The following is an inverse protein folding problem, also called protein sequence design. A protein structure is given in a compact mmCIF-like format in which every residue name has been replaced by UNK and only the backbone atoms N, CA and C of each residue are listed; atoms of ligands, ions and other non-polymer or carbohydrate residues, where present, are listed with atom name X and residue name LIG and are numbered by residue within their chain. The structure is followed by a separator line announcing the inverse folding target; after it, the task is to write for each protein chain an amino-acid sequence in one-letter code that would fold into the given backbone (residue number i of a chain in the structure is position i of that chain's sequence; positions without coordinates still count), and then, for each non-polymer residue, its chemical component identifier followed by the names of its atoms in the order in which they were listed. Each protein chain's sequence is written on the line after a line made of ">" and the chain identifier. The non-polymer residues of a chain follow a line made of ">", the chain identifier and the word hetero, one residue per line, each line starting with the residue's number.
data_IF_583455861873
#
_entry.id   IF_583455861873
#
_cell.length_a   1.000
_cell.length_b   1.000
_cell.length_c   1.000
_cell.angle_alpha   90.00
_cell.angle_beta   90.00
_cell.angle_gamma   90.00
#
_symmetry.space_group_name_H-M   'P 1'
#
loop_
_entity.id
_entity.type
_entity.pdbx_description
1 polymer ?
#
# COMPACT_ATOMS: atom_id res chain seq x y z
N UNK A 1 6.89 -0.50 6.81
CA UNK A 1 6.76 -0.90 5.45
C UNK A 1 6.35 -1.97 4.95
N UNK A 2 7.07 -3.30 5.11
CA UNK A 2 6.70 -4.40 4.90
C UNK A 2 5.50 -4.85 5.54
N UNK A 3 5.10 -4.72 6.90
CA UNK A 3 3.59 -5.41 7.41
C UNK A 3 2.22 -4.46 6.34
N UNK A 4 2.47 -3.55 6.27
CA UNK A 4 1.52 -2.61 5.11
C UNK A 4 1.37 -3.61 3.65
N UNK A 5 2.62 -3.81 3.35
CA UNK A 5 3.25 -4.44 1.60
C UNK A 5 2.54 -6.18 1.85
N UNK A 6 2.53 -6.75 3.03
CA UNK A 6 2.58 -8.26 3.00
C UNK A 6 1.24 -8.77 3.71
N UNK A 7 0.48 -8.25 4.30
CA UNK A 7 -0.60 -8.22 5.26
C UNK A 7 -1.79 -7.43 4.62
N UNK A 8 -1.46 -6.61 4.16
CA UNK A 8 -2.62 -5.61 3.26
C UNK A 8 -2.86 -5.32 2.04
N UNK A 9 -1.55 -4.84 1.59
CA UNK A 9 -1.62 -4.48 -0.07
C UNK A 9 -1.37 -5.55 -0.90
N UNK A 10 -0.90 -6.55 -0.55
CA UNK A 10 -0.50 -7.72 -1.34
C UNK A 10 -2.07 -8.28 -1.58
N UNK A 11 -2.60 -9.18 0.12
CA UNK A 11 -3.85 -9.98 -0.45
C UNK A 11 -5.32 -9.17 -0.82
N UNK A 12 -5.21 -7.93 -1.21
CA UNK A 12 -6.09 -6.88 -1.33
C UNK A 12 -5.90 -6.94 -3.63
N UNK A 13 -4.43 -6.51 -3.39
CA UNK A 13 -4.07 -6.98 -5.05
C UNK A 13 -4.28 -8.22 -5.59
N UNK A 14 -4.35 -9.12 -4.85
CA UNK A 14 -4.83 -10.56 -5.26
C UNK A 14 -6.30 -10.56 -5.69
N UNK A 15 -7.27 -10.10 -4.68
CA UNK A 15 -8.58 -10.02 -5.41
C UNK A 15 -8.71 -8.76 -6.62
N UNK A 16 -8.09 -7.89 -6.50
CA UNK A 16 -7.96 -6.94 -7.84
C UNK A 16 -7.75 -7.89 -9.10
N UNK A 17 -6.55 -8.77 -9.00
CA UNK A 17 -6.27 -8.91 -10.44
C UNK A 17 -6.88 -10.41 -10.50
N UNK A 18 -7.68 -10.35 -9.97
CA UNK A 18 -8.44 -12.08 -10.57
C UNK A 18 -7.73 -13.09 -9.40
N UNK A 19 -6.59 -13.05 -8.91
CA UNK A 19 -6.53 -14.18 -8.58
C UNK A 19 -7.21 -14.83 -7.33
N UNK A 20 -7.70 -13.92 -6.76
CA UNK A 20 -8.90 -14.67 -5.74
C UNK A 20 -10.24 -14.42 -6.54
N UNK A 21 -11.20 -14.91 -6.22
CA UNK A 21 -13.05 -14.76 -6.45
C UNK A 21 -13.55 -13.61 -5.42
N UNK A 22 -13.47 -12.62 -5.71
CA UNK A 22 -14.20 -11.84 -4.86
C UNK A 22 -15.32 -10.87 -6.14
N UNK A 23 -16.58 -10.45 -4.82
CA UNK A 23 -17.58 -9.74 -6.24
C UNK A 23 -17.05 -8.40 -6.15
N UNK A 24 -17.97 -7.41 -7.05
CA UNK A 24 -17.31 -6.33 -7.51
C UNK A 24 -17.14 -5.50 -6.52
N UNK A 25 -18.46 -5.22 -5.43
CA UNK A 25 -18.00 -4.55 -4.16
C UNK A 25 -17.01 -4.91 -3.52
N UNK A 26 -16.56 -5.99 -3.25
CA UNK A 26 -15.63 -6.40 -2.40
C UNK A 26 -14.15 -5.98 -3.10
N UNK A 27 -14.29 -5.83 -4.48
CA UNK A 27 -12.84 -5.82 -5.15
C UNK A 27 -12.85 -4.23 -5.38
N UNK A 28 -13.89 -3.09 -5.01
CA UNK A 28 -14.11 -1.68 -4.71
C UNK A 28 -13.30 -1.73 -3.59
N UNK A 29 -14.02 -2.32 -2.66
CA UNK A 29 -13.50 -1.94 -1.04
C UNK A 29 -11.61 -2.31 -1.02
N UNK A 30 -11.50 -3.39 -1.70
CA UNK A 30 -9.60 -3.56 -1.62
C UNK A 30 -8.93 -2.50 -2.37
N UNK A 31 -9.34 -2.62 -3.84
CA UNK A 31 -8.58 -1.02 -3.92
C UNK A 31 -8.43 0.41 -3.18
N UNK A 32 -9.35 0.59 -2.53
CA UNK A 32 -9.68 1.71 -1.53
C UNK A 32 -8.88 0.89 -0.25
N UNK A 33 -8.52 -0.35 0.12
CA UNK A 33 -7.73 -0.48 1.26
C UNK A 33 -6.18 -0.51 0.90
N UNK A 34 -5.88 -1.07 -0.21
CA UNK A 34 -4.60 -0.81 -0.54
C UNK A 34 -3.94 0.57 -0.92
N UNK A 35 -5.22 1.33 -1.60
CA UNK A 35 -4.74 2.57 -1.70
C UNK A 35 -4.64 3.33 -0.36
N UNK A 36 -5.24 3.05 0.56
CA UNK A 36 -5.02 4.09 2.04
C UNK A 36 -3.59 3.26 2.30
N UNK A 37 -3.67 2.13 2.47
CA UNK A 37 -2.12 1.40 2.99
C UNK A 37 -0.81 2.27 2.18
N UNK A 38 -1.13 2.53 1.18
CA UNK A 38 0.18 2.70 0.05
C UNK A 38 0.49 4.45 0.24
N UNK A 39 -0.50 5.06 0.59
CA UNK A 39 -0.36 6.50 0.69
C UNK A 39 -0.04 6.69 2.70
N UNK A 40 -0.09 5.59 3.19
CA UNK A 40 0.35 5.68 4.48
C UNK A 40 1.69 5.14 4.43
N UNK A 41 2.33 4.45 3.64
CA UNK A 41 3.45 3.68 3.37
C UNK A 41 4.19 4.86 2.85
N UNK A 42 3.90 5.69 2.05
CA UNK A 42 4.92 7.16 1.55
C UNK A 42 4.72 8.28 2.97
N UNK A 43 3.66 8.89 3.38
CA UNK A 43 4.09 9.43 4.36
C UNK A 43 4.88 9.24 5.84
N UNK A 44 5.13 7.38 5.70
CA UNK A 44 6.14 7.09 6.81
C UNK A 44 7.67 7.00 6.06
N UNK A 45 7.83 7.33 4.74
CA UNK A 45 8.85 7.36 3.89
C UNK A 45 9.43 8.92 4.04
N UNK A 46 8.69 9.68 3.97
CA UNK A 46 8.90 11.74 4.09
C UNK A 46 10.30 11.95 4.86
N UNK A 47 10.47 11.03 6.15
CA UNK A 47 11.36 11.46 7.19
C UNK A 47 12.58 10.75 6.83
N UNK A 48 12.40 9.52 6.63
CA UNK A 48 13.87 8.64 5.63
C UNK A 48 14.55 9.83 4.33
N UNK A 49 13.46 9.86 3.56
CA UNK A 49 13.80 11.27 2.13
C UNK A 49 14.55 12.43 2.98
N UNK A 50 13.72 13.10 3.71
CA UNK A 50 14.26 14.19 4.56
C UNK A 50 15.65 14.32 5.23
N UNK A 51 15.58 13.15 5.93
CA UNK A 51 17.26 12.81 6.61
C UNK A 51 18.54 12.44 5.36
N UNK A 52 17.85 11.64 3.65
CA UNK A 52 18.81 11.72 3.05
C UNK A 52 19.39 13.10 2.27
N UNK A 53 18.01 13.63 2.07
CA UNK A 53 18.36 14.90 1.63
C UNK A 53 19.08 16.28 2.30
N UNK A 54 18.82 15.93 3.76
CA UNK A 54 19.72 16.66 4.42
C UNK A 54 21.14 16.06 4.93
N UNK A 55 21.43 15.04 4.86
CA UNK A 55 22.91 14.39 4.44
C UNK A 55 23.61 15.01 3.25
N UNK A 56 23.06 15.34 2.42
CA UNK A 56 23.50 15.62 1.23
C UNK A 56 23.80 17.07 1.17
N UNK A 57 23.33 17.85 1.80
CA UNK A 57 23.76 19.30 1.86
C UNK A 57 24.87 19.65 2.90
#
# INVERSE_FOLDING_TARGET
>A
MAFNVWFIIWPNQQKILGMKEATAEEIATAKKNAALASSINVILSIPMLLTMLAWHI
#
